data_IF_213606486870
#
_entry.id   IF_213606486870
#
_cell.length_a   1.000
_cell.length_b   1.000
_cell.length_c   1.000
_cell.angle_alpha   90.00
_cell.angle_beta   90.00
_cell.angle_gamma   90.00
#
_symmetry.space_group_name_H-M   'P 1'
#
loop_
_entity.id
_entity.type
_entity.pdbx_description
1 polymer ?
#
# COMPACT_ATOMS: atom_id res chain seq x y z
N UNK A 1 7.27 0.30 -17.03
CA UNK A 1 7.34 -0.10 -15.68
C UNK A 1 7.22 0.84 -14.41
N UNK A 2 6.16 0.44 -14.01
CA UNK A 2 5.27 0.89 -12.73
C UNK A 2 5.51 0.66 -11.50
N UNK A 3 5.74 2.07 -10.78
CA UNK A 3 6.61 1.75 -9.26
C UNK A 3 4.38 1.29 -8.34
N UNK A 4 5.33 0.71 -7.56
CA UNK A 4 4.13 0.45 -6.28
C UNK A 4 2.69 1.31 -5.95
N UNK A 5 3.60 3.07 -5.52
CA UNK A 5 2.46 3.83 -5.74
C UNK A 5 1.36 4.38 -7.20
N UNK A 6 2.25 3.92 -8.48
CA UNK A 6 1.21 4.17 -9.59
C UNK A 6 0.43 2.48 -9.55
N UNK A 7 0.99 1.24 -9.46
CA UNK A 7 -0.03 0.37 -9.38
C UNK A 7 -1.08 0.69 -7.93
N UNK A 8 -0.77 0.92 -7.32
CA UNK A 8 -1.68 1.35 -6.13
C UNK A 8 -2.89 2.22 -6.64
N UNK A 9 -2.76 3.43 -7.32
CA UNK A 9 -3.46 4.51 -7.76
C UNK A 9 -4.56 3.78 -9.14
N UNK A 10 -3.85 2.43 -9.87
CA UNK A 10 -4.78 1.94 -10.67
C UNK A 10 -5.36 0.65 -10.64
N UNK A 11 -5.49 0.39 -9.17
CA UNK A 11 -6.31 -0.34 -8.56
C UNK A 11 -6.94 0.16 -7.62
N UNK A 12 -6.99 1.91 -7.37
CA UNK A 12 -7.66 2.41 -6.38
C UNK A 12 -7.42 1.51 -4.61
N UNK A 13 -6.19 0.97 -4.58
CA UNK A 13 -5.81 0.68 -3.09
C UNK A 13 -4.10 0.86 -2.35
N UNK A 14 -4.55 0.92 -1.26
CA UNK A 14 -3.76 1.76 -0.57
C UNK A 14 -1.82 1.23 -1.10
N UNK A 15 -1.19 2.12 -0.77
CA UNK A 15 0.41 1.68 -1.61
C UNK A 15 1.41 0.47 -0.66
N UNK A 16 0.76 0.39 0.68
CA UNK A 16 0.82 -0.88 1.44
C UNK A 16 0.59 -2.23 1.49
N UNK A 17 -0.82 -2.42 0.39
CA UNK A 17 -1.66 -2.86 -0.15
C UNK A 17 -0.83 -3.59 -1.34
N UNK A 18 -0.80 -2.53 -2.48
CA UNK A 18 0.25 -2.40 -3.67
C UNK A 18 1.69 -3.32 -3.13
N UNK A 19 2.59 -2.48 -2.45
CA UNK A 19 4.04 -2.97 -2.30
C UNK A 19 3.47 -4.64 -1.56
N UNK A 20 2.84 -4.95 -0.71
CA UNK A 20 2.65 -6.42 -0.39
C UNK A 20 2.26 -7.29 -1.83
N UNK A 21 1.62 -6.91 -2.66
CA UNK A 21 1.50 -7.59 -3.82
C UNK A 21 2.65 -7.79 -4.43
N UNK A 22 3.52 -6.81 -4.55
CA UNK A 22 5.04 -6.91 -5.12
C UNK A 22 6.05 -7.24 -4.32
N UNK A 23 6.04 -7.62 -3.13
CA UNK A 23 6.93 -8.51 -2.11
C UNK A 23 6.84 -9.91 -2.08
N UNK A 24 5.23 -9.95 -2.19
CA UNK A 24 4.29 -11.78 -2.24
C UNK A 24 4.75 -12.14 -4.06
N UNK A 25 5.21 -11.14 -4.72
CA UNK A 25 5.80 -12.16 -6.58
C UNK A 25 4.68 -11.98 -7.10
N UNK A 26 3.25 -11.56 -6.86
CA UNK A 26 1.88 -11.36 -7.53
C UNK A 26 1.90 -10.90 -8.82
N UNK A 27 3.01 -10.20 -9.37
CA UNK A 27 3.68 -9.67 -10.97
C UNK A 27 4.58 -10.43 -11.18
N UNK A 28 4.18 -10.79 -12.27
CA UNK A 28 5.07 -11.79 -13.06
C UNK A 28 6.20 -10.08 -13.33
N UNK A 29 7.31 -10.42 -13.31
CA UNK A 29 8.83 -10.01 -13.78
C UNK A 29 8.51 -8.24 -12.98
N UNK A 30 8.11 -8.51 -11.68
CA UNK A 30 8.71 -7.18 -10.25
C UNK A 30 9.74 -7.85 -10.03
N UNK A 31 10.52 -6.43 -10.75
CA UNK A 31 12.12 -6.28 -9.62
C UNK A 31 12.01 -5.43 -8.42
N UNK A 32 13.17 -5.76 -7.49
CA UNK A 32 13.56 -4.47 -6.76
C UNK A 32 14.61 -3.63 -7.33
N UNK A 33 14.89 -2.62 -7.51
CA UNK A 33 15.40 -1.49 -7.98
C UNK A 33 16.24 -0.44 -7.09
N UNK A 34 17.30 0.09 -6.72
CA UNK A 34 17.65 0.87 -6.07
C UNK A 34 17.50 2.25 -6.59
N UNK A 35 17.05 3.31 -5.80
CA UNK A 35 16.96 4.52 -5.76
C UNK A 35 18.93 4.90 -5.82
N UNK A 36 19.01 6.09 -6.99
CA UNK A 36 20.64 6.80 -7.08
C UNK A 36 20.58 7.07 -5.52
N UNK A 37 19.43 7.45 -4.18
CA UNK A 37 19.44 7.51 -2.68
C UNK A 37 19.86 6.19 -2.06
N UNK A 38 20.10 5.31 -2.77
CA UNK A 38 19.88 3.67 -2.08
C UNK A 38 18.66 3.26 -1.73
N UNK A 39 17.78 3.74 -1.55
CA UNK A 39 16.29 3.60 -1.03
C UNK A 39 15.85 2.22 -2.24
N UNK A 40 15.85 1.25 -1.89
CA UNK A 40 14.76 0.14 -2.41
C UNK A 40 13.42 0.45 -2.92
N UNK A 41 12.83 0.25 -4.04
CA UNK A 41 11.79 0.54 -4.27
C UNK A 41 11.58 -0.75 -5.68
N UNK A 42 10.44 -1.49 -5.75
CA UNK A 42 9.53 -2.10 -6.31
C UNK A 42 9.09 -1.60 -7.64
N UNK A 43 9.43 -2.22 -8.64
CA UNK A 43 9.13 -1.93 -10.16
C UNK A 43 8.14 -3.24 -10.55
N UNK A 44 7.24 -3.23 -11.20
CA UNK A 44 6.74 -4.18 -12.13
C UNK A 44 6.10 -3.64 -13.52
N UNK A 45 6.40 -4.46 -14.71
CA UNK A 45 5.61 -4.54 -15.75
C UNK A 45 4.58 -4.10 -15.87
N UNK A 46 4.49 -3.50 -16.58
CA UNK A 46 2.05 -2.27 -16.70
C UNK A 46 1.77 -3.81 -17.33
N UNK A 47 2.33 -4.75 -18.52
CA UNK A 47 1.72 -5.80 -18.82
C UNK A 47 1.07 -7.14 -17.68
N UNK A 48 1.92 -7.07 -16.82
CA UNK A 48 1.72 -7.66 -15.47
C UNK A 48 0.35 -7.07 -14.60
N UNK A 49 0.38 -5.67 -14.52
CA UNK A 49 -0.77 -4.95 -14.33
C UNK A 49 -1.84 -5.34 -14.83
N UNK A 50 -1.90 -5.09 -16.43
CA UNK A 50 -3.07 -5.36 -16.77
C UNK A 50 -4.24 -6.93 -16.72
N UNK A 51 -2.73 -8.15 -16.49
CA UNK A 51 -3.67 -8.99 -16.39
C UNK A 51 -3.76 -9.69 -14.85
N UNK A 52 -3.08 -8.43 -14.46
CA UNK A 52 -3.00 -8.84 -12.42
C UNK A 52 -4.82 -8.45 -12.10
N UNK A 53 -5.60 -9.82 -11.72
CA UNK A 53 -6.99 -9.40 -11.02
C UNK A 53 -6.45 -9.45 -9.38
N UNK A 54 -7.09 -8.51 -9.49
CA UNK A 54 -6.94 -7.61 -7.35
C UNK A 54 -7.22 -8.94 -6.40
N UNK A 55 -6.87 -9.45 -5.55
CA UNK A 55 -7.78 -10.44 -4.54
C UNK A 55 -8.70 -9.77 -4.32
N UNK A 56 -10.10 -10.36 -3.56
CA UNK A 56 -10.63 -9.98 -2.84
C UNK A 56 -10.44 -9.17 -2.01
N UNK A 57 -10.68 -7.93 -1.49
CA UNK A 57 -10.01 -7.12 -0.41
C UNK A 57 -10.90 -7.78 0.60
N UNK A 58 -10.18 -8.73 1.84
CA UNK A 58 -10.26 -8.92 3.00
C UNK A 58 -11.47 -8.25 3.67
N UNK A 59 -12.32 -8.22 4.51
CA UNK A 59 -13.07 -7.34 5.33
C UNK A 59 -12.56 -6.01 5.37
N UNK A 60 -12.63 -5.12 4.84
CA UNK A 60 -11.73 -3.95 5.68
C UNK A 60 -11.90 -4.02 6.95
N UNK A 61 -10.91 -3.65 7.69
CA UNK A 61 -10.96 -3.39 9.27
C UNK A 61 -11.84 -2.12 9.66
N UNK A 62 -13.05 -2.31 9.83
CA UNK A 62 -13.68 -0.97 10.03
C UNK A 62 -12.77 -0.16 10.51
N UNK A 63 -12.47 1.02 10.17
CA UNK A 63 -11.17 2.32 10.76
C UNK A 63 -11.98 2.32 12.16
N UNK A 64 -10.62 1.91 12.72
CA UNK A 64 -11.31 1.79 14.36
C UNK A 64 -11.04 3.42 14.69
N UNK A 65 -12.37 3.74 14.89
CA UNK A 65 -12.48 5.81 14.65
C UNK A 65 -11.66 6.17 15.74
N UNK A 66 -10.47 6.99 15.57
CA UNK A 66 -9.85 7.36 16.24
C UNK A 66 -10.26 7.48 17.86
N UNK A 67 -9.72 6.78 18.61
CA UNK A 67 -10.24 6.87 19.83
C UNK A 67 -9.60 8.52 20.73
N UNK A 68 -10.10 9.24 19.98
CA UNK A 68 -9.58 10.84 20.87
C UNK A 68 -9.86 10.41 22.29
N UNK A 69 -9.24 9.87 23.40
CA UNK A 69 -9.65 9.81 24.64
C UNK A 69 -8.47 9.99 25.28
N UNK A 70 -8.03 10.63 26.44
CA UNK A 70 -8.32 11.64 27.53
C UNK A 70 -7.56 11.78 27.97
N UNK A 71 -6.96 13.01 28.44
CA UNK A 71 -6.20 13.40 29.48
C UNK A 71 -6.55 15.20 30.11
N UNK A 72 -7.74 14.95 31.18
CA UNK A 72 -8.12 15.55 32.06
C UNK A 72 -7.28 17.22 32.61
N UNK A 73 -7.89 18.12 32.42
CA UNK A 73 -7.95 19.23 33.87
C UNK A 73 -9.46 19.94 33.80
N UNK A 74 -10.16 19.46 34.85
CA UNK A 74 -9.49 20.11 36.05
C UNK A 74 -9.84 21.48 36.66
N UNK A 75 -11.00 22.09 37.01
CA UNK A 75 -11.25 23.37 37.53
C UNK A 75 -11.95 23.84 37.36
N UNK A 76 -13.27 23.50 38.44
CA UNK A 76 -14.05 24.08 39.22
C UNK A 76 -13.80 25.31 39.87
N UNK A 77 -14.42 27.21 39.33
CA UNK A 77 -14.73 27.91 40.65
C UNK A 77 -15.54 28.87 39.87
#
# INVERSE_FOLDING_TARGET
>A
MLIAKEIAQHFGVSNSTARGWLLRGRFAGAELRHSELGQPYWVAPESSIKSFTPPKPGPVPKAQATTATTKKAGGKK
#
